data_IF_877893037165
#
_entry.id   IF_877893037165
#
_cell.length_a   1.000
_cell.length_b   1.000
_cell.length_c   1.000
_cell.angle_alpha   90.00
_cell.angle_beta   90.00
_cell.angle_gamma   90.00
#
_symmetry.space_group_name_H-M   'P 1'
#
loop_
_entity.id
_entity.type
_entity.pdbx_description
1 polymer ?
#
# COMPACT_ATOMS: atom_id res chain seq x y z
N UNK A 1 -7.63 -26.57 -13.14
CA UNK A 1 -7.78 -25.93 -12.19
C UNK A 1 -6.83 -24.07 -12.86
N UNK A 2 -7.58 -22.97 -13.05
CA UNK A 2 -6.49 -22.07 -13.32
C UNK A 2 -6.60 -21.19 -11.40
N UNK A 3 -5.44 -20.89 -12.07
CA UNK A 3 -5.40 -19.66 -10.96
C UNK A 3 -5.85 -18.57 -11.13
N UNK A 4 -6.37 -17.62 -10.71
CA UNK A 4 -7.25 -16.31 -11.10
C UNK A 4 -5.74 -15.58 -11.10
N UNK A 5 -5.78 -14.22 -12.02
CA UNK A 5 -4.76 -13.28 -11.88
C UNK A 5 -5.47 -12.78 -10.81
N UNK A 6 -4.04 -11.53 -10.77
CA UNK A 6 -4.28 -10.36 -9.72
C UNK A 6 -5.23 -9.41 -9.51
N UNK A 7 -5.71 -9.17 -10.91
CA UNK A 7 -6.91 -8.16 -11.49
C UNK A 7 -8.59 -9.09 -10.67
N UNK A 8 -8.53 -10.50 -11.43
CA UNK A 8 -9.59 -10.96 -11.01
C UNK A 8 -9.49 -11.25 -9.55
N UNK A 9 -8.47 -11.19 -8.58
CA UNK A 9 -8.79 -11.19 -7.32
C UNK A 9 -9.54 -10.06 -6.73
N UNK A 10 -8.33 -8.93 -7.28
CA UNK A 10 -8.56 -7.46 -6.85
C UNK A 10 -10.60 -7.30 -7.10
N UNK A 11 -10.95 -7.29 -8.63
CA UNK A 11 -12.13 -7.33 -8.63
C UNK A 11 -13.56 -7.96 -7.47
N UNK A 12 -12.58 -8.86 -7.65
CA UNK A 12 -13.58 -10.05 -6.74
C UNK A 12 -13.42 -9.10 -5.23
N UNK A 13 -12.54 -8.59 -4.83
CA UNK A 13 -12.65 -7.77 -3.48
C UNK A 13 -13.57 -6.67 -3.61
N UNK A 14 -13.44 -6.16 -4.94
CA UNK A 14 -14.37 -5.01 -4.77
C UNK A 14 -15.52 -4.99 -4.50
N UNK A 15 -16.17 -6.23 -4.65
CA UNK A 15 -18.01 -6.69 -4.19
C UNK A 15 -17.98 -6.20 -3.28
N UNK A 16 -16.59 -7.04 -1.74
CA UNK A 16 -16.88 -7.24 -0.31
C UNK A 16 -16.28 -6.12 0.41
N UNK A 17 -15.79 -5.49 -0.21
CA UNK A 17 -14.52 -4.89 0.68
C UNK A 17 -14.26 -3.21 -0.05
N UNK A 18 -13.79 -2.81 1.03
CA UNK A 18 -13.29 -0.88 0.94
C UNK A 18 -12.38 -0.35 -0.22
N UNK A 19 -12.90 -0.88 -1.42
CA UNK A 19 -12.12 -0.11 -2.81
C UNK A 19 -12.15 1.37 -3.03
N UNK A 20 -11.48 2.27 -3.26
CA UNK A 20 -11.56 3.83 -3.79
C UNK A 20 -11.36 3.80 -4.86
N UNK A 21 -12.26 4.02 -5.80
CA UNK A 21 -11.76 4.78 -7.55
C UNK A 21 -10.39 5.10 -7.74
N UNK A 22 -9.91 4.54 -8.78
CA UNK A 22 -8.22 5.28 -8.97
C UNK A 22 -8.34 6.54 -8.73
N UNK A 23 -7.36 6.96 -8.98
CA UNK A 23 -6.78 8.56 -9.17
C UNK A 23 -6.57 8.90 -10.36
N UNK A 24 -7.05 10.19 -10.57
CA UNK A 24 -6.65 10.35 -11.85
C UNK A 24 -5.49 10.94 -12.00
N UNK A 25 -5.41 11.70 -13.41
CA UNK A 25 -4.32 11.77 -13.77
C UNK A 25 -3.40 12.87 -13.07
N UNK A 26 -4.34 14.44 -13.00
CA UNK A 26 -3.80 15.63 -11.76
C UNK A 26 -3.86 15.27 -10.55
N UNK A 27 -4.42 14.13 -10.41
CA UNK A 27 -3.91 13.77 -8.52
C UNK A 27 -2.81 13.16 -8.49
N UNK A 28 -2.76 12.12 -9.29
CA UNK A 28 -1.08 11.52 -9.37
C UNK A 28 -0.08 12.55 -9.72
N UNK A 29 -0.12 13.27 -10.14
CA UNK A 29 0.93 14.80 -10.64
C UNK A 29 1.00 15.39 -8.71
N UNK A 30 -0.22 15.74 -8.63
CA UNK A 30 0.19 16.31 -7.23
C UNK A 30 1.00 15.63 -6.03
N UNK A 31 0.20 13.86 -6.26
CA UNK A 31 0.91 13.21 -5.40
C UNK A 31 2.66 13.20 -5.38
N UNK A 32 2.75 12.60 -6.89
CA UNK A 32 4.47 12.95 -7.30
C UNK A 32 5.18 13.82 -6.25
N UNK A 33 4.61 15.05 -6.78
CA UNK A 33 5.38 16.42 -6.77
C UNK A 33 5.47 16.17 -4.72
N UNK A 34 4.24 16.17 -4.47
CA UNK A 34 4.27 16.01 -2.77
C UNK A 34 4.98 15.06 -2.22
N UNK A 35 5.39 13.41 -2.96
CA UNK A 35 6.39 12.44 -2.58
C UNK A 35 8.08 13.00 -2.30
N UNK A 36 8.42 13.60 -3.74
CA UNK A 36 9.26 14.59 -3.33
C UNK A 36 9.41 15.75 -2.76
N UNK A 37 8.75 16.56 -2.70
CA UNK A 37 8.70 17.76 -1.12
C UNK A 37 9.00 16.97 -0.48
N UNK A 38 8.58 16.02 0.09
CA UNK A 38 8.10 15.48 1.63
C UNK A 38 9.31 14.30 1.83
N UNK A 39 9.09 13.65 0.64
CA UNK A 39 10.26 12.42 0.93
C UNK A 39 11.25 11.88 0.38
N UNK A 40 11.24 12.98 -0.74
CA UNK A 40 12.70 13.03 -1.85
C UNK A 40 12.83 11.70 -2.74
N UNK A 41 11.81 11.42 -2.85
CA UNK A 41 11.55 10.44 -3.96
C UNK A 41 10.57 10.16 -4.86
N UNK A 42 10.37 9.35 -5.40
CA UNK A 42 9.68 9.35 -6.46
C UNK A 42 9.12 7.24 -5.83
N UNK A 43 7.65 7.16 -5.54
CA UNK A 43 7.60 5.94 -5.94
C UNK A 43 7.41 5.28 -7.02
N UNK A 44 7.28 3.61 -6.29
CA UNK A 44 7.67 2.92 -7.88
C UNK A 44 6.62 3.19 -8.16
N UNK A 45 6.97 2.45 -9.68
CA UNK A 45 5.69 2.32 -10.61
C UNK A 45 4.32 1.53 -10.68
N UNK A 46 5.09 0.18 -9.99
CA UNK A 46 3.87 -0.67 -9.60
C UNK A 46 3.22 0.02 -8.67
N UNK A 47 3.30 0.69 -7.48
CA UNK A 47 2.58 0.96 -6.67
C UNK A 47 1.70 2.24 -7.51
N UNK A 48 1.96 3.18 -8.30
CA UNK A 48 1.75 4.41 -9.26
C UNK A 48 0.53 3.33 -9.88
N UNK A 49 0.74 2.54 -10.44
CA UNK A 49 0.06 1.52 -11.25
C UNK A 49 -1.56 1.09 -10.43
N UNK A 50 -1.13 0.74 -9.54
CA UNK A 50 -2.41 0.43 -8.96
C UNK A 50 -3.32 1.28 -8.17
N UNK A 51 -2.13 2.55 -8.01
CA UNK A 51 -3.07 3.66 -7.53
C UNK A 51 -4.26 4.83 -8.72
N UNK A 52 -3.74 4.48 -9.99
CA UNK A 52 -4.50 4.69 -10.87
C UNK A 52 -5.83 3.56 -11.20
N UNK A 53 -5.39 2.28 -10.83
CA UNK A 53 -6.83 1.38 -10.46
C UNK A 53 -7.87 1.29 -9.73
N UNK A 54 -7.03 1.73 -8.23
CA UNK A 54 -8.01 1.72 -7.29
C UNK A 54 -7.06 3.16 -6.22
N UNK A 55 -7.20 3.70 -5.41
CA UNK A 55 -6.61 4.92 -4.95
C UNK A 55 -7.02 4.28 -3.33
N UNK A 56 -6.12 3.40 -3.36
CA UNK A 56 -6.07 1.97 -1.93
C UNK A 56 -6.87 1.07 -1.70
N UNK A 57 -7.03 0.64 -0.15
CA UNK A 57 -7.55 -0.47 -0.67
C UNK A 57 -7.96 -0.94 1.09
N UNK A 58 -9.23 -0.84 1.36
CA UNK A 58 -9.24 -1.31 3.18
C UNK A 58 -10.18 -2.55 3.35
N UNK A 59 -9.57 -3.94 4.46
CA UNK A 59 -10.48 -4.91 4.60
C UNK A 59 -9.69 -5.61 5.66
N UNK A 60 -10.46 -6.03 6.48
CA UNK A 60 -10.40 -7.03 7.60
C UNK A 60 -9.23 -6.41 8.00
N UNK A 61 -9.03 -5.29 8.40
CA UNK A 61 -8.29 -4.81 9.02
C UNK A 61 -6.70 -4.48 8.37
N UNK A 62 -6.63 -4.79 6.92
CA UNK A 62 -6.06 -4.37 6.34
C UNK A 62 -5.93 -2.79 5.23
N UNK A 63 -5.05 -2.32 5.75
CA UNK A 63 -4.71 -1.56 4.64
C UNK A 63 -3.84 -0.97 3.40
N UNK A 64 -3.99 -0.90 2.54
CA UNK A 64 -3.05 -0.39 1.51
C UNK A 64 -3.24 1.22 1.10
N UNK A 65 -2.34 2.12 1.18
CA UNK A 65 -2.61 3.55 1.09
C UNK A 65 -2.78 4.31 0.17
N UNK A 66 -3.60 5.66 0.64
CA UNK A 66 -3.83 6.49 -0.91
C UNK A 66 -3.27 7.47 -1.04
N UNK A 67 -3.31 8.17 -1.79
CA UNK A 67 -2.67 9.69 -2.18
C UNK A 67 -3.20 10.83 -1.27
N UNK A 68 -4.36 10.53 -0.62
CA UNK A 68 -4.63 11.50 0.43
C UNK A 68 -5.61 10.48 1.65
N UNK A 69 -6.24 11.28 3.12
CA UNK A 69 -7.06 10.43 3.23
C UNK A 69 -7.90 10.42 2.81
N UNK A 70 -8.77 9.53 2.06
CA UNK A 70 -10.03 9.17 1.18
C UNK A 70 -11.03 8.81 2.11
N UNK A 71 -12.37 9.47 2.19
CA UNK A 71 -13.34 8.75 2.87
C UNK A 71 -14.20 7.68 2.19
N UNK A 72 -14.01 6.72 2.87
CA UNK A 72 -15.14 5.27 2.13
C UNK A 72 -16.44 5.84 1.78
N UNK A 73 -16.54 5.54 0.50
CA UNK A 73 -18.34 5.34 -0.02
C UNK A 73 -19.13 4.73 0.63
N UNK A 74 -18.94 3.74 1.38
CA UNK A 74 -19.72 2.44 1.97
C UNK A 74 -19.88 2.62 3.40
N UNK A 75 -18.85 3.32 4.09
CA UNK A 75 -18.82 2.96 5.66
C UNK A 75 -18.45 4.55 6.37
N UNK A 76 -18.59 4.59 7.58
CA UNK A 76 -17.63 6.06 7.89
C UNK A 76 -16.38 5.48 8.09
N UNK A 77 -15.58 6.57 7.97
CA UNK A 77 -13.92 6.37 8.45
C UNK A 77 -13.13 7.00 6.84
N UNK A 78 -11.86 6.74 6.81
CA UNK A 78 -11.20 7.28 5.80
C UNK A 78 -9.87 6.09 5.53
N UNK A 79 -9.21 6.03 4.23
CA UNK A 79 -7.78 5.12 4.44
C UNK A 79 -6.97 6.10 4.54
N UNK A 80 -5.68 6.14 4.68
CA UNK A 80 -4.37 6.57 5.27
C UNK A 80 -4.20 7.12 4.23
N UNK A 81 -3.49 8.47 3.90
CA UNK A 81 -2.64 8.96 3.37
C UNK A 81 -1.18 8.28 3.29
N UNK A 82 -0.91 8.23 2.27
CA UNK A 82 0.49 7.46 1.92
C UNK A 82 1.95 8.36 2.67
N UNK A 83 1.87 9.48 2.40
CA UNK A 83 2.76 10.70 2.85
C UNK A 83 2.89 10.47 3.75
N UNK A 84 1.92 11.07 4.88
CA UNK A 84 1.48 11.17 6.02
C UNK A 84 1.83 9.81 7.21
N UNK A 85 1.66 8.91 6.54
CA UNK A 85 2.15 7.68 7.17
C UNK A 85 3.65 7.27 7.22
N UNK A 86 3.60 7.86 6.18
CA UNK A 86 5.78 7.43 5.32
C UNK A 86 6.43 8.58 6.64
N UNK A 87 5.90 9.72 6.70
CA UNK A 87 6.43 11.18 7.57
C UNK A 87 6.13 10.54 8.94
N UNK A 88 5.18 10.17 9.26
CA UNK A 88 4.80 9.17 11.06
C UNK A 88 5.93 8.31 11.50
N UNK A 89 6.30 7.05 10.26
CA UNK A 89 7.25 6.42 10.47
C UNK A 89 8.67 6.87 10.59
N UNK A 90 8.89 7.40 9.75
CA UNK A 90 10.32 8.22 9.73
C UNK A 90 10.69 9.30 11.22
N UNK A 91 9.38 9.12 12.03
CA UNK A 91 10.13 9.76 13.08
C UNK A 91 11.28 8.68 13.84
N UNK A 92 10.84 6.99 13.15
CA UNK A 92 12.20 6.51 13.82
C UNK A 92 13.21 6.83 12.38
N UNK A 93 14.10 7.68 12.49
CA UNK A 93 15.60 7.52 11.96
C UNK A 93 15.97 6.65 11.07
N UNK A 94 16.11 4.98 11.38
CA UNK A 94 16.53 4.12 10.89
C UNK A 94 14.83 3.32 9.81
N UNK A 95 13.96 3.91 9.90
CA UNK A 95 12.45 3.60 8.96
C UNK A 95 12.62 4.26 7.50
N UNK A 96 13.63 5.72 7.35
CA UNK A 96 13.77 6.39 6.03
C UNK A 96 15.05 5.80 5.13
N UNK A 97 15.18 4.30 5.26
CA UNK A 97 15.58 3.25 4.40
C UNK A 97 14.21 2.29 3.54
N UNK A 98 13.54 2.35 4.45
CA UNK A 98 11.90 2.10 3.94
C UNK A 98 10.96 2.62 3.41
N UNK A 99 10.54 2.36 2.53
CA UNK A 99 8.92 3.09 1.79
C UNK A 99 7.45 2.27 1.94
N UNK A 100 7.26 2.97 2.85
CA UNK A 100 5.67 1.76 3.26
C UNK A 100 4.50 2.35 2.64
N UNK A 101 3.94 1.20 2.26
CA UNK A 101 2.73 1.60 1.77
C UNK A 101 1.23 0.22 2.14
N UNK A 102 1.56 0.01 3.57
CA UNK A 102 0.29 -0.34 3.76
C UNK A 102 0.69 -0.90 5.30
N UNK A 103 -0.58 -1.10 6.18
CA UNK A 103 -0.09 -2.05 7.15
C UNK A 103 -1.30 -2.86 7.52
N UNK A 104 -1.11 -3.65 8.72
CA UNK A 104 -2.18 -4.62 9.79
C UNK A 104 -2.35 -4.51 11.10
N UNK A 105 -2.74 -5.19 11.55
CA UNK A 105 -2.56 -5.21 13.28
C UNK A 105 -1.39 -5.94 13.30
N UNK A 106 -0.59 -6.41 12.55
CA UNK A 106 0.09 -7.62 12.31
C UNK A 106 1.47 -7.32 11.63
N UNK A 107 1.36 -6.74 10.42
CA UNK A 107 1.96 -6.60 9.54
C UNK A 107 2.20 -5.33 8.89
N UNK A 108 3.67 -4.83 7.87
CA UNK A 108 3.81 -3.63 7.86
C UNK A 108 4.10 -4.32 6.24
N UNK A 109 4.00 -3.01 5.47
CA UNK A 109 4.38 -3.87 4.25
C UNK A 109 5.46 -2.54 3.37
N UNK A 110 6.38 -2.89 2.94
CA UNK A 110 7.78 -1.72 2.64
C UNK A 110 8.21 -2.46 1.73
N UNK A 111 8.76 -1.60 1.06
CA UNK A 111 10.28 -1.54 0.21
C UNK A 111 11.55 -1.11 1.24
N UNK A 112 12.04 -2.27 1.18
CA UNK A 112 13.94 -2.01 1.38
C UNK A 112 14.06 -0.90 0.48
N UNK A 113 14.26 0.46 0.00
CA UNK A 113 15.36 1.06 -0.42
C UNK A 113 16.42 0.98 -0.95
N UNK A 114 17.51 0.33 -0.34
CA UNK A 114 18.50 -0.16 -0.92
C UNK A 114 19.04 -1.09 -1.70
N UNK A 115 17.81 -2.24 -1.68
CA UNK A 115 17.87 -3.47 -1.93
C UNK A 115 16.94 -3.35 -3.12
N UNK A 116 16.13 -2.50 -2.85
CA UNK A 116 14.85 -2.95 -4.16
C UNK A 116 14.09 -4.06 -3.77
N UNK A 117 13.80 -4.41 -2.64
CA UNK A 117 13.23 -5.64 -2.14
C UNK A 117 12.17 -5.60 -1.05
N UNK A 118 10.80 -5.98 -1.46
CA UNK A 118 9.34 -5.91 -1.24
C UNK A 118 9.66 -6.64 -0.02
N UNK A 119 8.88 -6.32 1.44
CA UNK A 119 8.80 -7.11 2.53
C UNK A 119 7.49 -6.58 3.32
N UNK A 120 6.90 -8.17 3.84
CA UNK A 120 5.99 -8.12 5.00
C UNK A 120 7.06 -8.15 6.22
N UNK A 121 6.99 -7.33 6.93
CA UNK A 121 7.54 -7.60 8.68
C UNK A 121 6.56 -7.36 9.43
N UNK A 122 6.62 -7.51 10.52
CA UNK A 122 6.25 -7.54 11.50
C UNK A 122 6.31 -6.52 12.20
N UNK A 123 4.72 -5.65 12.73
CA UNK A 123 4.57 -4.38 12.68
C UNK A 123 4.93 -3.71 14.44
N UNK A 124 5.15 -4.95 15.12
CA UNK A 124 6.09 -4.37 16.31
C UNK A 124 7.12 -4.65 16.88
N UNK A 125 7.72 -5.74 16.14
CA UNK A 125 9.29 -6.22 15.95
C UNK A 125 9.56 -6.17 13.99
N UNK A 126 10.21 -5.04 14.22
CA UNK A 126 10.29 -4.50 12.79
C UNK A 126 11.23 -5.65 12.10
N UNK A 127 12.32 -5.75 12.74
CA UNK A 127 13.21 -7.28 12.81
C UNK A 127 12.90 -8.26 12.47
N UNK A 128 11.89 -8.88 12.51
CA UNK A 128 10.69 -9.87 12.07
C UNK A 128 10.33 -9.75 10.70
N UNK A 129 11.41 -10.56 9.63
CA UNK A 129 10.83 -10.58 8.24
C UNK A 129 9.98 -11.97 7.89
N UNK A 130 8.68 -11.54 7.52
CA UNK A 130 7.65 -12.89 7.16
C UNK A 130 8.14 -13.20 5.81
N UNK A 131 7.99 -11.90 4.75
CA UNK A 131 8.11 -12.53 3.67
C UNK A 131 8.91 -11.10 2.18
N UNK A 132 9.57 -12.00 1.56
CA UNK A 132 10.16 -11.08 0.73
C UNK A 132 9.61 -11.22 -0.76
N UNK A 133 9.51 -10.01 -1.92
CA UNK A 133 9.20 -10.06 -3.14
C UNK A 133 9.91 -9.26 -3.88
N UNK A 134 9.84 -9.67 -4.95
CA UNK A 134 10.89 -8.75 -6.11
C UNK A 134 10.22 -7.43 -6.95
N UNK A 135 8.90 -7.68 -6.98
CA UNK A 135 7.93 -6.74 -7.62
C UNK A 135 7.45 -6.35 -6.70
N UNK A 136 6.58 -4.90 -6.88
CA UNK A 136 5.32 -4.23 -5.87
C UNK A 136 3.90 -5.40 -5.98
N UNK A 137 4.02 -5.96 -7.32
CA UNK A 137 2.48 -6.65 -7.94
C UNK A 137 3.11 -7.81 -7.14
N UNK A 138 3.96 -8.70 -6.43
CA UNK A 138 4.13 -9.89 -5.56
C UNK A 138 3.56 -9.02 -4.26
N UNK A 139 4.05 -8.02 -3.91
CA UNK A 139 3.52 -7.56 -2.28
C UNK A 139 2.60 -7.53 -2.24
N UNK A 140 1.76 -7.14 -3.79
CA UNK A 140 0.19 -6.57 -3.66
C UNK A 140 -0.87 -7.90 -3.48
N UNK A 141 -0.31 -8.86 -4.07
CA UNK A 141 -1.06 -10.43 -4.23
C UNK A 141 -0.85 -10.60 -3.08
N UNK A 142 -0.11 -10.39 -2.46
CA UNK A 142 -0.14 -11.36 -0.99
C UNK A 142 -1.07 -10.06 -0.27
N UNK A 143 -0.79 -8.81 -0.14
CA UNK A 143 -1.64 -8.13 0.52
C UNK A 143 -3.33 -8.52 0.45
N UNK A 144 -3.54 -8.64 -0.66
CA UNK A 144 -5.04 -9.21 -1.56
C UNK A 144 -5.45 -10.46 -0.89
N UNK A 145 -4.46 -11.40 -1.08
CA UNK A 145 -4.91 -12.92 -0.19
C UNK A 145 -4.49 -12.79 1.07
N UNK A 146 -4.27 -11.51 1.74
CA UNK A 146 -4.81 -11.72 2.98
C UNK A 146 -5.97 -11.04 3.54
N UNK A 147 -6.57 -9.90 2.72
CA UNK A 147 -7.66 -9.71 2.44
C UNK A 147 -8.72 -10.49 2.55
N UNK A 148 -8.66 -11.37 1.72
CA UNK A 148 -9.46 -12.26 0.93
C UNK A 148 -9.56 -13.76 2.01
N UNK A 149 -9.00 -13.72 2.77
CA UNK A 149 -8.47 -15.38 3.25
C UNK A 149 -9.52 -14.71 5.02
N UNK A 150 -9.44 -13.83 5.17
CA UNK A 150 -10.05 -13.81 6.81
C UNK A 150 -11.22 -13.84 7.10
#
# INVERSE_FOLDING_TARGET
MKSKNLEDKISELSESYLLTPGADESELDRFLKNCENNLSLTPPIGYLSFLKSYNGIAGNGVFLYSTYRKPFEKCEGENNDFIEMNLFWRDLDWMSDYLIFGDSDMDIYVLEITTGIYQVRDRQAFDNLFNEFSTFEGLLEHVIDQIANE
#
